data_IF_436286530916
#
_entry.id   IF_436286530916
#
_cell.length_a   1.000
_cell.length_b   1.000
_cell.length_c   1.000
_cell.angle_alpha   90.00
_cell.angle_beta   90.00
_cell.angle_gamma   90.00
#
_symmetry.space_group_name_H-M   'P 1'
#
loop_
_entity.id
_entity.type
_entity.pdbx_description
1 polymer ?
#
# COMPACT_ATOMS: atom_id res chain seq x y z
N UNK A 1 5.66 14.10 20.07
CA UNK A 1 4.31 14.41 19.15
C UNK A 1 4.26 13.39 18.47
N UNK A 2 4.02 12.17 18.48
CA UNK A 2 4.14 11.59 17.25
C UNK A 2 2.85 11.69 16.30
N UNK A 3 3.09 11.58 14.68
CA UNK A 3 2.76 12.11 13.56
C UNK A 3 1.63 10.84 13.18
N UNK A 4 2.12 9.57 13.71
CA UNK A 4 1.43 8.26 13.26
C UNK A 4 -0.19 7.46 14.33
N UNK A 5 -0.16 8.35 15.08
CA UNK A 5 -0.96 7.64 16.31
C UNK A 5 -2.67 7.69 15.89
N UNK A 6 -2.74 6.29 14.86
CA UNK A 6 -4.18 6.05 14.46
C UNK A 6 -5.18 5.06 15.78
N UNK A 7 -6.15 5.68 15.83
CA UNK A 7 -7.26 5.32 17.10
C UNK A 7 -7.52 3.91 17.26
N UNK A 8 -8.09 3.78 18.16
CA UNK A 8 -7.65 2.30 18.20
C UNK A 8 -8.59 1.31 17.31
N UNK A 9 -7.63 -0.23 17.18
CA UNK A 9 -7.49 -1.06 16.16
C UNK A 9 -8.06 -2.36 16.80
N UNK A 10 -9.97 -2.64 16.65
CA UNK A 10 -9.73 -3.92 17.26
C UNK A 10 -10.55 -4.76 16.24
N UNK A 11 -10.17 -6.72 16.66
CA UNK A 11 -10.03 -7.76 16.05
C UNK A 11 -10.51 -8.10 17.50
N UNK A 12 -11.45 -9.07 16.96
CA UNK A 12 -11.79 -10.61 18.40
C UNK A 12 -12.45 -9.49 19.87
N UNK A 13 -12.80 -8.84 19.43
CA UNK A 13 -14.09 -8.36 20.65
C UNK A 13 -13.86 -7.75 21.62
N UNK A 14 -12.55 -6.35 21.91
CA UNK A 14 -13.36 -4.93 22.74
C UNK A 14 -12.74 -3.78 21.73
N UNK A 15 -13.57 -2.72 22.13
CA UNK A 15 -13.13 -1.67 21.33
C UNK A 15 -13.36 -0.02 22.07
N UNK A 16 -12.30 1.34 21.75
CA UNK A 16 -12.33 2.19 21.88
C UNK A 16 -12.76 3.43 20.85
N UNK A 17 -13.53 4.21 20.20
CA UNK A 17 -14.54 5.13 19.52
C UNK A 17 -13.17 6.68 19.53
N UNK A 18 -13.80 6.97 18.22
CA UNK A 18 -13.95 8.91 18.70
C UNK A 18 -14.85 9.19 17.67
N UNK A 19 -16.22 9.73 18.11
CA UNK A 19 -17.10 10.69 18.52
C UNK A 19 -18.92 10.01 17.41
N UNK A 20 -19.16 10.12 18.15
CA UNK A 20 -20.87 9.96 18.12
C UNK A 20 -21.27 10.76 16.66
N UNK A 21 -21.34 10.04 15.54
CA UNK A 21 -22.49 9.96 14.64
C UNK A 21 -23.39 9.45 15.15
N UNK A 22 -24.76 9.99 15.86
CA UNK A 22 -26.11 9.71 15.70
C UNK A 22 -26.96 9.44 14.60
N UNK A 23 -26.50 7.92 13.68
CA UNK A 23 -27.08 8.03 12.47
C UNK A 23 -28.66 7.60 12.79
N UNK A 24 -29.09 8.31 12.30
CA UNK A 24 -30.59 8.54 12.61
C UNK A 24 -31.67 6.87 12.46
N UNK A 25 -31.95 6.20 12.97
CA UNK A 25 -32.08 4.99 12.15
C UNK A 25 -33.68 5.39 10.81
N UNK A 26 -33.15 5.60 9.75
CA UNK A 26 -34.23 5.65 8.80
C UNK A 26 -34.68 4.25 8.39
N UNK A 27 -35.48 3.29 8.25
CA UNK A 27 -36.44 2.34 8.11
C UNK A 27 -35.91 1.62 6.48
N UNK A 28 -34.88 2.38 6.12
CA UNK A 28 -34.74 2.54 4.50
C UNK A 28 -33.49 2.07 3.85
N UNK A 29 -32.59 1.99 5.01
CA UNK A 29 -31.25 1.91 4.41
C UNK A 29 -30.85 0.45 4.63
N UNK A 30 -31.40 -0.19 3.50
CA UNK A 30 -30.38 -1.17 3.17
C UNK A 30 -29.07 -1.40 3.21
N UNK A 31 -28.17 -2.42 3.79
CA UNK A 31 -26.64 -2.96 3.61
C UNK A 31 -26.50 -2.55 2.04
N UNK A 32 -25.69 -2.11 1.66
CA UNK A 32 -25.55 -1.89 0.25
C UNK A 32 -24.43 -3.27 0.12
N UNK A 33 -24.58 -4.06 -0.71
CA UNK A 33 -23.71 -5.57 -0.82
C UNK A 33 -23.36 -5.51 -2.21
N UNK A 34 -22.36 -6.08 -2.55
CA UNK A 34 -21.94 -5.67 -3.88
C UNK A 34 -21.44 -7.24 -3.98
N UNK A 35 -21.28 -7.44 -5.15
CA UNK A 35 -21.04 -9.32 -5.49
C UNK A 35 -19.57 -8.69 -6.26
N UNK A 36 -18.76 -9.44 -5.93
CA UNK A 36 -17.63 -9.19 -6.40
C UNK A 36 -17.36 -9.71 -8.11
N UNK A 37 -17.08 -9.35 -8.95
CA UNK A 37 -16.91 -9.59 -10.69
C UNK A 37 -16.19 -10.71 -11.13
N UNK A 38 -15.20 -10.35 -10.11
CA UNK A 38 -13.71 -11.33 -10.61
C UNK A 38 -13.44 -12.14 -8.99
N UNK A 39 -12.98 -13.18 -9.30
CA UNK A 39 -12.34 -14.04 -8.51
C UNK A 39 -10.59 -14.07 -9.07
N UNK A 40 -9.33 -14.18 -8.41
CA UNK A 40 -8.25 -13.61 -8.06
C UNK A 40 -7.84 -15.43 -7.90
N UNK A 41 -7.48 -16.51 -8.24
CA UNK A 41 -7.21 -17.73 -7.96
C UNK A 41 -5.87 -17.38 -7.19
N UNK A 42 -5.19 -17.90 -6.20
CA UNK A 42 -4.35 -17.92 -5.65
C UNK A 42 -2.89 -18.28 -6.49
N UNK A 43 -2.03 -17.32 -6.89
CA UNK A 43 -0.55 -17.47 -7.66
C UNK A 43 0.54 -17.73 -6.59
N UNK A 44 1.76 -18.35 -6.91
CA UNK A 44 2.88 -18.11 -6.50
C UNK A 44 3.58 -16.38 -6.92
N UNK A 45 4.04 -16.18 -6.12
CA UNK A 45 4.67 -14.63 -6.07
C UNK A 45 6.35 -14.84 -6.43
N UNK A 46 6.61 -14.56 -7.59
CA UNK A 46 7.67 -14.47 -7.75
C UNK A 46 8.85 -13.02 -7.82
N UNK A 47 9.64 -13.04 -7.18
CA UNK A 47 10.07 -11.53 -7.61
C UNK A 47 11.65 -11.14 -8.77
N UNK A 48 11.91 -12.81 -9.13
CA UNK A 48 12.66 -12.48 -9.67
C UNK A 48 14.24 -12.55 -9.76
N UNK A 49 14.31 -12.36 -8.38
CA UNK A 49 15.85 -12.64 -7.30
C UNK A 49 16.21 -13.71 -6.74
N UNK A 50 15.55 -14.31 -6.85
CA UNK A 50 15.89 -15.52 -5.94
C UNK A 50 17.16 -16.49 -6.13
N UNK A 51 17.60 -16.41 -6.90
CA UNK A 51 18.96 -17.28 -7.21
C UNK A 51 20.18 -16.17 -7.55
N UNK A 52 19.63 -15.24 -7.29
CA UNK A 52 21.04 -13.95 -7.02
C UNK A 52 21.51 -13.40 -5.51
N UNK A 53 22.60 -13.05 -5.11
CA UNK A 53 23.15 -12.44 -4.39
C UNK A 53 23.12 -10.76 -4.06
N UNK A 54 22.40 -10.31 -2.94
CA UNK A 54 22.72 -8.82 -2.93
C UNK A 54 23.39 -8.34 -2.21
N UNK A 55 24.25 -7.81 -3.37
CA UNK A 55 26.36 -7.01 -2.88
C UNK A 55 25.53 -5.43 -2.05
N UNK A 56 24.34 -4.96 -2.58
CA UNK A 56 24.10 -3.69 -1.80
C UNK A 56 22.64 -3.27 -1.71
N UNK A 57 22.36 -2.95 -0.95
CA UNK A 57 20.77 -2.62 -1.11
C UNK A 57 20.45 -1.35 -0.04
N UNK A 58 19.89 -0.17 -0.77
CA UNK A 58 19.93 0.92 0.49
C UNK A 58 18.88 2.02 -0.22
N UNK A 59 17.51 2.56 0.75
CA UNK A 59 16.76 3.66 0.00
C UNK A 59 17.46 4.66 -1.20
N UNK A 60 16.79 4.40 -1.95
CA UNK A 60 16.89 5.89 -2.88
C UNK A 60 16.09 6.22 -3.60
N UNK A 61 16.16 7.39 -4.39
CA UNK A 61 15.41 8.30 -5.05
C UNK A 61 15.86 8.12 -6.65
N UNK A 62 15.33 7.17 -7.91
CA UNK A 62 15.34 7.47 -9.07
C UNK A 62 15.19 8.43 -9.96
N UNK A 63 16.03 9.71 -11.05
CA UNK A 63 15.71 10.73 -12.18
C UNK A 63 15.53 9.98 -13.76
N UNK A 64 14.89 10.41 -13.82
CA UNK A 64 14.98 9.81 -15.71
C UNK A 64 15.02 11.37 -16.22
N UNK A 65 16.17 10.82 -16.97
CA UNK A 65 16.39 12.75 -17.86
C UNK A 65 15.31 12.57 -19.20
N UNK A 66 14.46 13.25 -19.35
CA UNK A 66 13.46 13.82 -20.24
C UNK A 66 14.71 14.95 -21.35
N UNK A 67 14.87 14.72 -22.41
CA UNK A 67 15.67 15.40 -23.51
C UNK A 67 15.04 16.04 -24.36
N UNK A 68 13.43 15.82 -24.50
CA UNK A 68 12.62 16.86 -25.24
C UNK A 68 12.81 17.86 -24.52
N UNK A 69 12.47 17.89 -23.18
CA UNK A 69 12.09 19.22 -22.50
C UNK A 69 13.93 19.71 -21.66
N UNK A 70 14.59 18.97 -21.49
CA UNK A 70 15.96 19.06 -21.07
C UNK A 70 15.69 19.21 -19.37
N UNK A 71 14.83 17.95 -18.67
CA UNK A 71 14.49 17.68 -17.28
C UNK A 71 14.72 16.57 -16.65
N UNK A 72 15.21 16.82 -15.79
CA UNK A 72 15.03 15.49 -14.73
C UNK A 72 13.53 15.40 -13.95
N UNK A 73 12.82 14.29 -14.09
CA UNK A 73 11.53 13.56 -14.08
C UNK A 73 12.30 12.46 -13.01
N UNK A 74 11.19 12.86 -11.68
CA UNK A 74 11.48 11.38 -10.88
C UNK A 74 10.62 9.96 -11.55
N UNK A 75 10.98 9.18 -11.11
CA UNK A 75 10.71 7.99 -11.21
C UNK A 75 10.27 6.94 -10.41
N UNK A 76 10.94 7.27 -9.35
CA UNK A 76 10.12 6.49 -7.78
C UNK A 76 10.96 6.44 -6.81
N UNK A 77 10.86 6.42 -5.97
CA UNK A 77 11.31 6.02 -4.68
C UNK A 77 11.41 4.76 -4.31
N UNK A 78 12.53 3.77 -4.00
CA UNK A 78 12.81 2.21 -3.61
C UNK A 78 14.13 2.30 -2.95
N UNK A 79 14.17 0.88 -2.60
CA UNK A 79 14.87 0.07 -2.61
C UNK A 79 15.84 0.32 -3.76
N UNK A 80 17.29 0.37 -3.77
CA UNK A 80 18.35 0.40 -4.55
C UNK A 80 18.91 -0.71 -4.60
N UNK A 81 19.09 -1.55 -5.60
CA UNK A 81 19.37 -3.52 -5.36
C UNK A 81 20.64 -3.00 -6.39
N UNK A 82 21.97 -3.57 -5.97
CA UNK A 82 23.04 -4.60 -6.75
C UNK A 82 23.09 -5.63 -6.57
N UNK A 83 22.38 -6.53 -7.43
CA UNK A 83 22.06 -8.26 -7.53
C UNK A 83 23.43 -8.76 -8.29
N UNK A 84 24.03 -10.12 -7.92
CA UNK A 84 24.68 -10.73 -8.48
C UNK A 84 24.39 -12.43 -8.55
N UNK A 85 24.28 -12.77 -9.94
CA UNK A 85 24.00 -14.15 -10.16
C UNK A 85 25.59 -14.78 -9.87
#
# INVERSE_FOLDING_TARGET
LDPFFFGPISYNGATYTHDNIEDTNSPDELPISFKPIVYLPPVEIKTGEEDENILFCQRAKLYRYDSTINEMKERGIGEMKILQH
#
